data_IF_435246337371
#
_entry.id   IF_435246337371
#
_cell.length_a   1.000
_cell.length_b   1.000
_cell.length_c   1.000
_cell.angle_alpha   90.00
_cell.angle_beta   90.00
_cell.angle_gamma   90.00
#
_symmetry.space_group_name_H-M   'P 1'
#
loop_
_entity.id
_entity.type
_entity.pdbx_description
1 polymer ?
#
# COMPACT_ATOMS: atom_id res chain seq x y z
N UNK A 1 -20.87 -31.66 -4.56
CA UNK A 1 -19.44 -31.40 -4.53
C UNK A 1 -18.67 -31.12 -5.15
N UNK A 2 -17.78 -29.92 -5.81
CA UNK A 2 -17.37 -29.84 -7.09
C UNK A 2 -16.37 -30.42 -7.01
N UNK A 3 -15.69 -30.92 -7.98
CA UNK A 3 -14.39 -31.58 -8.15
C UNK A 3 -13.06 -31.12 -7.44
N UNK A 4 -12.84 -29.84 -7.44
CA UNK A 4 -12.37 -28.65 -6.80
C UNK A 4 -12.82 -28.66 -5.68
N UNK A 5 -13.67 -28.47 -4.92
CA UNK A 5 -14.16 -28.58 -3.61
C UNK A 5 -13.17 -30.08 -2.54
N UNK A 6 -13.32 -30.96 -3.95
CA UNK A 6 -12.80 -32.31 -3.00
C UNK A 6 -11.80 -32.05 -3.16
N UNK A 7 -10.42 -31.89 -4.33
CA UNK A 7 -8.95 -31.52 -4.12
C UNK A 7 -9.06 -30.57 -3.16
N UNK A 8 -9.90 -29.39 -2.89
CA UNK A 8 -9.18 -28.56 -2.07
C UNK A 8 -9.26 -29.22 -0.50
N UNK A 9 -10.18 -29.98 0.06
CA UNK A 9 -10.19 -30.72 1.12
C UNK A 9 -9.13 -31.71 1.36
N UNK A 10 -8.55 -32.18 -0.17
CA UNK A 10 -7.39 -33.55 0.18
C UNK A 10 -6.45 -32.73 0.47
N UNK A 11 -5.88 -31.72 -0.14
CA UNK A 11 -4.51 -30.76 -0.93
C UNK A 11 -4.90 -29.71 0.22
N UNK A 12 -5.81 -28.66 0.61
CA UNK A 12 -5.91 -27.96 1.42
C UNK A 12 -5.65 -26.61 0.23
N UNK A 13 -6.48 -25.70 0.85
CA UNK A 13 -6.22 -24.17 0.09
C UNK A 13 -5.66 -23.50 -0.58
N UNK A 14 -4.81 -24.10 -1.64
CA UNK A 14 -3.18 -23.21 -1.55
C UNK A 14 -3.09 -21.66 -1.35
N UNK A 15 -4.37 -20.84 -1.26
CA UNK A 15 -4.22 -19.57 -1.16
C UNK A 15 -3.95 -19.17 0.20
N UNK A 16 -5.25 -20.21 1.30
CA UNK A 16 -4.66 -20.35 2.75
C UNK A 16 -3.06 -20.95 2.91
N UNK A 17 -2.90 -21.97 2.49
CA UNK A 17 -1.45 -21.72 2.29
C UNK A 17 -0.39 -20.91 2.41
N UNK A 18 -0.45 -19.93 1.25
CA UNK A 18 0.49 -18.79 1.31
C UNK A 18 0.29 -17.64 1.99
N UNK A 19 -1.17 -17.60 2.60
CA UNK A 19 -1.24 -16.45 3.82
C UNK A 19 -0.82 -17.24 5.08
N UNK A 20 -0.93 -18.41 5.43
CA UNK A 20 -0.32 -19.18 6.68
C UNK A 20 1.48 -18.85 6.38
N UNK A 21 2.08 -18.72 5.46
CA UNK A 21 3.47 -18.33 4.95
C UNK A 21 3.72 -16.61 5.77
N UNK A 22 2.81 -16.05 5.20
CA UNK A 22 3.09 -14.49 5.96
C UNK A 22 2.51 -14.03 7.21
N UNK A 23 2.12 -15.51 7.58
CA UNK A 23 1.54 -15.06 9.17
C UNK A 23 2.50 -14.52 10.22
N UNK A 24 3.62 -15.42 10.44
CA UNK A 24 5.28 -14.91 11.13
C UNK A 24 5.39 -13.32 10.57
N UNK A 25 5.23 -12.87 9.41
CA UNK A 25 5.76 -11.50 8.92
C UNK A 25 4.91 -10.49 9.60
N UNK A 26 3.75 -10.86 10.47
CA UNK A 26 2.78 -10.03 11.33
C UNK A 26 3.42 -9.91 13.03
N UNK A 27 3.65 -10.95 13.14
CA UNK A 27 4.72 -10.83 14.04
C UNK A 27 5.83 -9.67 14.00
N UNK A 28 6.42 -10.18 12.85
CA UNK A 28 8.31 -9.26 12.45
C UNK A 28 7.67 -8.25 12.69
N UNK A 29 7.17 -7.66 12.04
CA UNK A 29 6.39 -6.30 11.95
C UNK A 29 5.92 -5.60 13.06
N UNK A 30 4.97 -5.97 14.15
CA UNK A 30 4.76 -5.70 15.07
C UNK A 30 6.01 -5.73 16.14
N UNK A 31 7.01 -6.70 16.14
CA UNK A 31 8.31 -6.61 17.15
C UNK A 31 9.28 -5.34 16.76
N UNK A 32 9.14 -4.89 15.72
CA UNK A 32 9.95 -3.63 14.71
C UNK A 32 9.07 -2.50 15.39
N UNK A 33 7.88 -2.47 15.49
CA UNK A 33 6.88 -1.42 15.28
C UNK A 33 7.05 -1.51 16.86
N UNK A 34 6.88 -2.25 17.48
CA UNK A 34 6.78 -2.21 19.21
C UNK A 34 8.39 -1.80 19.71
N UNK A 35 9.69 -2.06 18.99
CA UNK A 35 10.78 -1.96 19.74
C UNK A 35 11.25 -0.20 20.25
N UNK A 36 11.66 0.16 20.90
CA UNK A 36 12.17 1.37 21.74
C UNK A 36 12.58 2.47 20.91
N UNK A 37 13.43 2.02 19.38
CA UNK A 37 14.16 2.98 18.59
C UNK A 37 12.49 3.11 17.88
N UNK A 38 11.85 2.41 17.75
CA UNK A 38 11.01 2.54 16.44
C UNK A 38 9.53 3.68 17.14
N UNK A 39 9.16 3.30 18.83
CA UNK A 39 8.38 3.56 19.49
C UNK A 39 8.34 5.42 19.85
N UNK A 40 10.18 5.28 20.27
CA UNK A 40 10.24 6.82 20.42
C UNK A 40 10.74 7.89 19.37
N UNK A 41 10.34 7.24 17.91
CA UNK A 41 10.29 8.10 16.65
C UNK A 41 9.15 9.38 16.87
N UNK A 42 9.57 10.55 16.54
CA UNK A 42 8.43 11.53 16.04
C UNK A 42 8.85 11.89 14.34
N UNK A 43 7.96 12.73 14.20
CA UNK A 43 7.65 13.19 12.78
C UNK A 43 9.07 13.54 12.76
N UNK A 44 9.84 14.58 13.11
CA UNK A 44 11.10 14.79 12.85
C UNK A 44 12.44 13.70 12.69
N UNK A 45 11.94 12.58 12.91
CA UNK A 45 12.98 11.69 12.88
C UNK A 45 12.27 10.62 11.41
N UNK A 46 11.30 10.79 11.38
CA UNK A 46 10.86 9.75 10.08
C UNK A 46 11.72 9.72 9.00
N UNK A 47 12.19 11.12 8.52
CA UNK A 47 12.94 11.13 6.99
C UNK A 47 14.61 10.75 7.20
N UNK A 48 15.02 10.99 8.76
CA UNK A 48 16.37 10.26 8.47
C UNK A 48 16.37 8.89 8.72
N UNK A 49 14.91 8.08 8.97
CA UNK A 49 14.81 6.91 9.19
C UNK A 49 14.82 5.94 7.51
N UNK A 50 14.36 6.84 7.04
CA UNK A 50 14.26 6.55 5.80
C UNK A 50 15.36 6.69 4.84
N UNK A 51 16.13 7.74 5.39
CA UNK A 51 17.67 7.64 4.60
C UNK A 51 18.52 6.67 4.57
N UNK A 52 18.13 6.34 6.27
CA UNK A 52 19.03 5.06 6.73
C UNK A 52 18.82 3.31 5.88
N UNK A 53 17.55 3.33 6.06
CA UNK A 53 16.99 2.63 4.88
C UNK A 53 17.64 3.13 3.01
N UNK A 54 17.45 3.87 2.50
CA UNK A 54 17.78 3.64 1.30
C UNK A 54 19.69 3.83 1.12
N UNK A 55 20.35 4.08 2.38
CA UNK A 55 22.01 3.40 2.32
C UNK A 55 21.86 2.27 2.56
N UNK A 56 20.66 1.30 3.33
CA UNK A 56 21.18 0.17 3.06
C UNK A 56 20.47 -0.72 2.19
N UNK A 57 19.74 0.09 1.51
CA UNK A 57 19.33 -0.93 0.20
C UNK A 57 20.90 -0.59 -0.54
N UNK A 58 20.81 0.55 -0.91
CA UNK A 58 22.03 1.00 -1.81
C UNK A 58 23.31 0.01 -1.47
N UNK A 59 23.37 -0.04 -0.08
CA UNK A 59 24.43 -1.30 0.57
C UNK A 59 23.80 -2.82 0.25
N UNK A 60 22.86 -3.07 -0.81
CA UNK A 60 22.58 -4.04 -1.09
C UNK A 60 21.88 -5.16 -0.24
N UNK A 61 21.20 -4.64 1.16
CA UNK A 61 20.09 -5.36 1.09
C UNK A 61 18.53 -5.71 0.90
N UNK A 62 18.48 -6.86 0.56
CA UNK A 62 17.15 -7.14 0.03
C UNK A 62 15.84 -6.75 0.76
N UNK A 63 15.01 -6.20 -0.04
CA UNK A 63 13.56 -5.16 0.41
C UNK A 63 12.82 -6.27 1.12
N UNK A 64 13.02 -7.63 0.71
CA UNK A 64 12.18 -8.81 1.51
C UNK A 64 12.97 -8.61 2.95
N UNK A 65 14.06 -8.66 3.21
CA UNK A 65 14.57 -8.41 4.28
C UNK A 65 14.51 -7.18 5.35
N UNK A 66 14.41 -6.19 4.94
CA UNK A 66 13.99 -4.77 5.22
C UNK A 66 12.42 -5.19 5.32
N UNK A 67 11.84 -5.37 4.41
CA UNK A 67 10.57 -5.37 5.06
C UNK A 67 9.42 -4.93 6.42
N UNK A 68 9.75 -5.60 7.15
CA UNK A 68 9.36 -5.57 8.52
C UNK A 68 9.79 -4.59 9.13
N UNK A 69 11.08 -3.64 9.07
CA UNK A 69 11.64 -2.27 9.65
C UNK A 69 10.70 -1.33 9.16
N UNK A 70 10.38 -1.80 7.54
CA UNK A 70 9.56 -0.14 6.81
C UNK A 70 8.58 -0.45 6.80
N UNK A 71 7.87 -1.30 7.13
CA UNK A 71 6.51 -1.71 7.13
C UNK A 71 5.80 -1.32 9.07
N UNK A 72 7.02 -1.63 10.00
CA UNK A 72 6.83 -0.58 10.87
C UNK A 72 7.05 0.66 11.41
N UNK A 73 7.93 1.41 10.32
CA UNK A 73 8.04 2.61 10.17
C UNK A 73 6.42 3.55 9.82
N UNK A 74 6.60 2.72 8.93
CA UNK A 74 4.62 3.51 7.93
C UNK A 74 3.92 3.02 9.18
N UNK A 75 3.84 2.34 9.99
CA UNK A 75 2.26 2.25 10.78
C UNK A 75 3.06 3.13 11.88
N UNK A 76 4.67 3.38 12.31
CA UNK A 76 4.49 4.60 13.30
C UNK A 76 4.26 5.95 13.06
N UNK A 77 4.23 6.38 11.20
CA UNK A 77 4.35 7.56 10.47
C UNK A 77 2.14 7.40 10.94
N UNK A 78 2.16 6.70 10.58
CA UNK A 78 0.38 6.34 10.83
C UNK A 78 -0.32 6.37 11.77
N UNK A 79 0.58 6.38 13.24
CA UNK A 79 -0.18 6.63 14.18
C UNK A 79 0.55 8.36 14.68
N UNK A 80 1.37 8.92 14.25
CA UNK A 80 1.85 10.31 14.06
C UNK A 80 0.73 11.14 13.56
N UNK A 81 0.69 11.02 12.63
CA UNK A 81 -0.44 11.69 11.74
C UNK A 81 -1.94 11.98 11.79
N UNK A 82 -2.07 10.34 13.02
CA UNK A 82 -3.58 10.72 14.25
C UNK A 82 -4.37 12.40 14.37
N UNK A 83 -5.45 12.77 13.85
CA UNK A 83 -5.48 14.29 13.56
C UNK A 83 -5.13 15.04 12.82
N UNK A 84 -4.18 14.75 12.23
CA UNK A 84 -4.34 15.64 10.96
C UNK A 84 -5.52 15.65 9.81
N UNK A 85 -5.25 17.00 8.99
CA UNK A 85 -6.29 16.99 7.81
C UNK A 85 -5.61 17.65 6.66
N UNK A 86 -5.82 17.08 5.49
CA UNK A 86 -5.38 17.22 4.11
C UNK A 86 -6.85 18.00 3.41
N UNK A 87 -7.46 18.86 2.90
CA UNK A 87 -8.52 19.36 2.17
C UNK A 87 -8.20 19.44 0.64
N UNK A 88 -9.25 19.30 -0.09
CA UNK A 88 -9.39 19.44 -1.05
C UNK A 88 -10.52 19.76 -2.38
N UNK A 89 -11.01 20.93 -2.18
CA UNK A 89 -11.70 21.71 -2.56
C UNK A 89 -12.15 22.38 -1.20
N UNK A 90 -13.63 21.60 -1.00
CA UNK A 90 -14.39 21.35 0.53
C UNK A 90 -13.95 20.12 1.16
N UNK A 91 -13.57 19.64 0.30
CA UNK A 91 -13.86 17.85 0.89
C UNK A 91 -12.42 18.22 2.23
N UNK A 92 -12.55 18.28 3.75
CA UNK A 92 -11.19 17.26 4.23
C UNK A 92 -11.02 16.20 4.19
N UNK A 93 -9.86 15.58 4.65
CA UNK A 93 -9.77 14.05 4.68
C UNK A 93 -9.08 14.08 5.89
N UNK A 94 -9.54 13.41 7.36
CA UNK A 94 -8.35 13.59 8.09
C UNK A 94 -8.15 12.56 8.73
N UNK A 95 -6.86 11.97 8.74
CA UNK A 95 -5.98 11.25 8.98
C UNK A 95 -6.20 10.38 10.58
N UNK A 96 -7.20 9.08 10.75
CA UNK A 96 -7.48 8.46 11.89
C UNK A 96 -7.21 7.14 11.35
N UNK A 97 -6.41 6.36 11.15
CA UNK A 97 -6.46 5.18 10.92
C UNK A 97 -4.67 5.26 10.78
N UNK A 98 -4.85 3.50 11.08
CA UNK A 98 -3.47 3.18 11.56
C UNK A 98 -3.17 1.35 11.10
N UNK A 99 -2.88 1.18 10.47
CA UNK A 99 -2.54 -0.56 9.52
C UNK A 99 -2.78 -1.77 10.75
N UNK A 100 -4.05 -2.28 9.93
CA UNK A 100 -4.53 -3.69 11.09
C UNK A 100 -3.43 -4.96 10.07
N UNK A 101 -3.21 -5.73 10.53
CA UNK A 101 -2.65 -6.97 10.54
C UNK A 101 -2.94 -7.80 9.49
N UNK A 102 -4.60 -7.51 9.31
CA UNK A 102 -4.63 -7.85 7.72
C UNK A 102 -4.03 -7.19 6.20
N UNK A 103 -4.19 -5.97 6.84
CA UNK A 103 -3.50 -4.96 5.74
C UNK A 103 -2.47 -5.48 5.27
N UNK A 104 -1.06 -5.16 6.85
CA UNK A 104 -0.19 -5.96 7.23
C UNK A 104 0.37 -6.46 5.44
N UNK A 105 -0.65 -8.04 5.80
CA UNK A 105 -0.44 -9.14 4.54
C UNK A 105 -0.77 -8.80 3.50
N UNK A 106 -1.90 -7.71 3.15
CA UNK A 106 -1.98 -7.35 1.92
C UNK A 106 -1.16 -6.35 1.54
N UNK A 107 -0.22 -5.83 1.76
CA UNK A 107 1.01 -4.87 1.97
C UNK A 107 1.95 -6.00 1.46
N UNK A 108 2.26 -7.00 2.14
CA UNK A 108 3.15 -8.04 1.93
C UNK A 108 2.81 -8.61 0.37
N UNK A 109 1.65 -9.08 0.30
CA UNK A 109 0.67 -9.77 -0.73
C UNK A 109 0.84 -9.19 -2.09
N UNK A 110 1.19 -7.39 -1.64
CA UNK A 110 1.21 -6.79 -3.57
C UNK A 110 2.80 -6.20 -3.48
N UNK A 111 3.61 -6.35 -2.30
CA UNK A 111 5.31 -6.65 -2.60
C UNK A 111 5.45 -7.68 -3.16
N UNK A 112 5.27 -8.67 -3.14
CA UNK A 112 5.05 -9.98 -3.97
C UNK A 112 4.96 -9.77 -5.52
N UNK A 113 4.32 -9.11 -5.91
CA UNK A 113 3.41 -8.67 -7.13
C UNK A 113 2.90 -9.88 -7.41
N UNK A 114 2.03 -10.14 -6.48
CA UNK A 114 0.79 -10.51 -5.73
C UNK A 114 -0.43 -10.08 -5.72
N UNK A 115 -1.79 -10.36 -6.86
CA UNK A 115 -3.34 -9.63 -6.57
C UNK A 115 -3.58 -9.86 -4.95
N UNK A 116 -3.78 -8.78 -4.28
CA UNK A 116 -3.88 -8.90 -2.70
C UNK A 116 -5.77 -8.17 -3.13
N UNK A 117 -6.61 -9.53 -3.13
CA UNK A 117 -7.92 -9.36 -3.02
C UNK A 117 -8.32 -8.88 -1.57
N UNK A 118 -9.22 -7.93 -1.30
CA UNK A 118 -9.77 -7.30 0.02
C UNK A 118 -11.42 -6.90 -0.09
N UNK A 119 -12.14 -6.76 0.62
CA UNK A 119 -13.41 -6.49 0.77
C UNK A 119 -13.51 -5.03 1.01
N UNK A 120 -14.55 -4.39 0.08
CA UNK A 120 -14.54 -3.00 0.25
C UNK A 120 -14.87 -2.16 1.32
N UNK A 121 -13.95 -1.52 2.14
CA UNK A 121 -13.88 -1.20 3.36
C UNK A 121 -12.87 -1.67 4.29
N UNK A 122 -11.99 -2.64 4.07
CA UNK A 122 -11.04 -3.17 4.04
C UNK A 122 -9.78 -1.95 4.39
N UNK A 123 -9.75 -0.99 3.53
CA UNK A 123 -8.44 -0.10 3.80
C UNK A 123 -7.43 -0.42 2.65
N UNK A 124 -7.83 -0.83 1.53
CA UNK A 124 -7.17 -0.54 -0.04
C UNK A 124 -6.14 0.04 -0.19
N UNK A 125 -6.66 1.50 -0.13
CA UNK A 125 -5.78 2.00 0.02
C UNK A 125 -4.79 2.76 0.85
N UNK A 126 -4.78 2.35 2.48
CA UNK A 126 -4.09 2.48 3.58
C UNK A 126 -2.73 1.36 2.78
N UNK A 127 -3.48 0.10 2.60
CA UNK A 127 -2.69 -1.06 2.47
C UNK A 127 -1.60 -0.78 1.17
N UNK A 128 -1.65 -0.18 0.69
CA UNK A 128 -0.47 0.16 -0.51
C UNK A 128 0.18 1.24 0.00
N UNK A 129 -0.05 1.88 0.61
CA UNK A 129 1.09 2.55 1.13
C UNK A 129 2.48 2.08 2.02
N UNK A 130 2.27 0.82 2.62
CA UNK A 130 3.83 0.27 3.03
C UNK A 130 4.21 -0.46 1.87
N UNK A 131 3.70 -1.02 1.09
CA UNK A 131 4.63 -1.19 0.06
C UNK A 131 5.18 -0.39 -1.01
N UNK A 132 4.26 0.56 -1.37
CA UNK A 132 4.82 1.97 -1.76
C UNK A 132 5.98 2.14 -1.71
N UNK A 133 6.28 2.63 -0.10
CA UNK A 133 7.16 3.22 0.71
C UNK A 133 8.60 2.55 0.46
N UNK A 134 8.44 0.65 1.07
CA UNK A 134 9.34 -0.27 0.91
C UNK A 134 9.95 -0.30 -0.50
N UNK A 135 9.26 -0.29 -1.66
CA UNK A 135 10.02 0.20 -3.28
C UNK A 135 10.71 1.32 -3.38
N UNK A 136 10.03 2.14 -3.35
CA UNK A 136 10.34 4.05 -3.27
C UNK A 136 11.72 3.85 -2.79
N UNK A 137 12.27 2.91 -1.70
CA UNK A 137 13.15 2.92 -1.22
C UNK A 137 14.47 2.76 -1.98
N UNK A 138 14.07 2.37 -3.55
CA UNK A 138 15.07 1.83 -4.48
C UNK A 138 15.79 3.31 -5.30
N UNK A 139 14.67 4.05 -4.74
CA UNK A 139 15.22 5.27 -5.90
C UNK A 139 14.57 5.21 -7.48
N UNK A 140 13.94 4.49 -7.55
CA UNK A 140 13.63 4.05 -9.02
C UNK A 140 12.13 4.71 -9.47
N UNK A 141 11.74 4.88 -8.31
CA UNK A 141 9.90 5.66 -8.43
C UNK A 141 9.04 4.42 -8.64
N UNK A 142 8.17 4.94 -7.10
CA UNK A 142 6.68 4.18 -7.73
C UNK A 142 5.52 4.51 -8.27
N UNK A 143 4.35 3.91 -9.13
CA UNK A 143 3.51 4.44 -10.03
C UNK A 143 2.36 3.50 -8.95
N UNK A 144 1.16 4.49 -8.78
CA UNK A 144 0.03 3.81 -8.12
C UNK A 144 -0.82 4.28 -9.56
N UNK A 145 -1.32 3.64 -9.99
CA UNK A 145 -2.56 3.86 -10.76
C UNK A 145 -3.74 3.59 -10.05
N UNK A 146 -4.81 4.71 -10.60
CA UNK A 146 -5.89 4.35 -9.90
C UNK A 146 -6.89 4.48 -11.43
N UNK A 147 -8.35 4.61 -11.08
CA UNK A 147 -9.39 4.22 -12.41
C UNK A 147 -9.59 6.14 -13.31
N UNK A 148 -9.36 6.84 -11.97
CA UNK A 148 -9.60 8.68 -12.55
C UNK A 148 -8.96 9.20 -11.97
N UNK A 149 -8.82 10.80 -12.82
CA UNK A 149 -8.10 11.86 -12.38
C UNK A 149 -8.76 12.16 -10.68
N UNK A 150 -9.59 12.03 -10.10
CA UNK A 150 -10.57 12.20 -9.10
C UNK A 150 -9.87 11.60 -7.85
N UNK A 151 -9.80 10.86 -8.15
CA UNK A 151 -9.23 9.02 -7.50
C UNK A 151 -7.59 9.77 -6.84
N UNK A 152 -6.93 9.68 -8.50
CA UNK A 152 -5.66 9.84 -8.11
C UNK A 152 -5.47 11.36 -7.70
N UNK A 153 -5.61 11.99 -7.68
CA UNK A 153 -5.80 13.32 -7.06
C UNK A 153 -6.21 13.25 -5.23
N UNK A 154 -7.32 12.46 -4.92
CA UNK A 154 -7.66 12.29 -3.48
C UNK A 154 -6.56 11.76 -3.15
N UNK A 155 -5.85 10.30 -3.46
CA UNK A 155 -5.37 9.33 -2.61
C UNK A 155 -4.20 10.34 -2.67
N UNK A 156 -3.19 10.83 -3.49
CA UNK A 156 -1.91 11.56 -3.65
C UNK A 156 -2.15 12.58 -2.64
N UNK A 157 -2.88 12.95 -2.29
CA UNK A 157 -2.97 13.92 -0.92
C UNK A 157 -3.27 13.51 0.25
N UNK A 158 -4.04 12.76 -0.07
CA UNK A 158 -4.64 12.15 1.53
C UNK A 158 -2.98 10.65 1.85
N UNK A 159 -2.70 10.14 0.74
CA UNK A 159 -1.21 9.20 1.50
C UNK A 159 -0.65 10.25 1.26
N UNK A 160 -0.36 11.26 0.62
CA UNK A 160 0.80 11.89 0.78
C UNK A 160 1.38 12.48 2.02
N UNK A 161 0.37 13.12 2.58
CA UNK A 161 0.98 13.37 4.07
C UNK A 161 1.38 11.91 4.82
N UNK A 162 1.55 11.02 4.16
CA UNK A 162 2.23 9.89 4.87
C UNK A 162 3.83 9.39 4.08
N UNK A 163 3.23 10.08 2.84
CA UNK A 163 4.83 10.29 2.24
C UNK A 163 5.55 11.29 2.50
N UNK A 164 5.21 12.50 3.03
CA UNK A 164 5.86 13.77 2.98
C UNK A 164 6.60 13.65 4.70
N UNK A 165 5.68 13.11 5.37
CA UNK A 165 6.67 13.22 6.76
C UNK A 165 7.47 12.24 6.65
N UNK A 166 7.66 10.68 5.82
CA UNK A 166 8.43 9.91 5.97
C UNK A 166 9.69 10.66 4.53
N UNK A 167 9.46 12.27 4.34
CA UNK A 167 10.44 12.57 3.41
C UNK A 167 10.41 12.10 2.15
N UNK A 168 9.70 11.20 1.64
CA UNK A 168 9.64 10.92 0.29
C UNK A 168 8.46 12.46 -0.39
N UNK A 169 9.17 11.93 -1.61
CA UNK A 169 8.23 13.39 -3.15
C UNK A 169 6.82 12.33 -3.74
N UNK A 170 5.91 13.08 -3.68
CA UNK A 170 5.05 12.28 -4.22
C UNK A 170 4.00 13.69 -5.58
N UNK A 171 4.06 13.02 -6.94
CA UNK A 171 4.42 13.21 -7.82
C UNK A 171 2.39 13.58 -8.75
N UNK A 172 1.62 13.83 -9.27
CA UNK A 172 0.23 13.20 -9.23
C UNK A 172 0.45 13.98 -10.68
N UNK A 173 -0.33 12.72 -11.52
CA UNK A 173 -0.78 13.12 -13.46
C UNK A 173 -1.79 12.86 -13.75
N UNK A 174 -2.18 14.09 -13.78
CA UNK A 174 -3.84 14.00 -14.36
C UNK A 174 -3.80 14.41 -15.94
N UNK A 175 -5.02 14.29 -16.55
CA UNK A 175 -5.28 14.35 -17.80
C UNK A 175 -4.76 15.38 -18.56
N UNK A 176 -4.92 16.55 -17.71
CA UNK A 176 -4.65 18.27 -18.47
C UNK A 176 -2.87 18.31 -17.79
N UNK A 177 -2.32 17.46 -16.97
CA UNK A 177 -0.98 17.38 -17.08
C UNK A 177 -0.02 17.13 -18.32
N UNK A 178 0.67 18.98 -18.57
CA UNK A 178 1.46 19.06 -19.93
C UNK A 178 3.09 18.42 -19.82
N UNK A 179 3.68 18.99 -20.77
CA UNK A 179 5.32 18.12 -21.16
C UNK A 179 5.82 18.10 -19.66
N UNK A 180 6.51 19.27 -19.31
CA UNK A 180 7.33 19.47 -18.95
C UNK A 180 7.04 19.49 -16.99
N UNK A 181 5.91 19.86 -16.79
CA UNK A 181 5.34 19.47 -15.97
C UNK A 181 5.03 17.91 -15.28
N UNK A 182 4.50 16.94 -16.32
CA UNK A 182 5.12 15.80 -16.47
C UNK A 182 6.06 14.64 -15.47
N UNK A 183 7.05 15.44 -16.68
CA UNK A 183 8.47 15.09 -16.50
C UNK A 183 9.08 15.36 -14.98
N UNK A 184 8.37 16.13 -14.28
CA UNK A 184 9.01 16.89 -12.88
C UNK A 184 7.75 15.63 -11.47
N UNK A 185 6.57 15.55 -12.19
CA UNK A 185 5.50 14.30 -11.36
C UNK A 185 6.40 12.75 -11.84
N UNK A 186 7.07 12.27 -12.77
CA UNK A 186 7.67 11.20 -12.75
C UNK A 186 8.99 11.40 -12.05
N UNK A 187 9.71 12.52 -11.95
CA UNK A 187 10.43 12.32 -11.16
C UNK A 187 10.59 12.15 -8.97
N UNK A 188 9.33 12.21 -8.88
CA UNK A 188 8.76 11.82 -7.37
C UNK A 188 9.43 10.16 -7.28
N UNK A 189 9.61 9.91 -5.81
CA UNK A 189 9.40 8.72 -5.48
C UNK A 189 8.23 8.46 -5.79
N UNK A 190 7.19 8.33 -5.91
CA UNK A 190 5.57 7.97 -6.09
C UNK A 190 4.92 9.17 -6.36
N UNK A 191 4.50 8.35 -7.64
CA UNK A 191 3.82 8.79 -8.61
C UNK A 191 2.19 8.58 -9.09
N UNK A 192 1.14 9.23 -8.64
CA UNK A 192 -0.23 8.68 -9.04
C UNK A 192 -0.60 9.11 -10.27
N UNK A 193 -1.64 8.28 -10.74
CA UNK A 193 -2.08 8.61 -12.12
C UNK A 193 -3.01 7.60 -12.56
N UNK A 194 -3.59 7.65 -13.98
CA UNK A 194 -4.14 6.77 -14.24
C UNK A 194 -3.91 5.56 -15.43
N UNK A 195 -4.65 4.45 -15.72
CA UNK A 195 -3.87 3.80 -16.68
C UNK A 195 -3.62 4.63 -18.11
N UNK A 196 -4.36 5.32 -18.32
CA UNK A 196 -4.06 5.83 -19.92
C UNK A 196 -3.40 7.51 -20.10
N UNK A 197 -2.88 7.83 -19.28
CA UNK A 197 -2.32 9.32 -19.61
C UNK A 197 -0.62 9.19 -19.71
N UNK A 198 -0.64 8.30 -21.08
CA UNK A 198 0.60 8.37 -21.75
C UNK A 198 1.79 7.72 -20.95
N UNK A 199 1.54 6.62 -20.00
CA UNK A 199 2.73 5.79 -19.78
C UNK A 199 2.80 4.75 -20.80
N UNK A 200 3.78 5.58 -21.85
CA UNK A 200 4.16 4.27 -22.61
C UNK A 200 4.98 3.03 -21.87
N UNK A 201 4.71 1.64 -22.55
CA UNK A 201 4.73 1.12 -21.91
C UNK A 201 6.44 0.50 -21.44
N UNK A 202 6.92 1.36 -21.70
CA UNK A 202 8.69 0.98 -21.14
C UNK A 202 8.58 1.44 -19.94
N UNK A 203 7.91 3.09 -19.74
CA UNK A 203 7.75 3.35 -18.63
C UNK A 203 8.09 2.85 -17.45
N UNK A 204 6.72 2.11 -17.77
CA UNK A 204 6.00 0.78 -16.52
C UNK A 204 7.15 -0.18 -16.24
N UNK A 205 7.74 -0.61 -17.06
CA UNK A 205 9.01 -1.89 -17.34
C UNK A 205 9.50 -0.94 -16.20
N UNK A 206 10.53 0.03 -15.91
CA UNK A 206 11.27 0.18 -15.25
C UNK A 206 10.93 0.81 -13.65
N UNK A 207 9.66 0.58 -13.36
CA UNK A 207 9.01 0.94 -12.08
C UNK A 207 8.12 -0.16 -11.61
N UNK A 208 8.61 0.00 -10.19
CA UNK A 208 7.49 -0.89 -9.43
C UNK A 208 6.00 -0.30 -9.47
N UNK A 209 4.59 -0.77 -10.09
CA UNK A 209 3.74 -0.93 -10.39
C UNK A 209 2.27 -1.15 -9.53
N UNK A 210 1.81 -0.31 -8.86
CA UNK A 210 0.41 -0.80 -8.65
C UNK A 210 -0.89 -0.50 -8.93
N UNK A 211 -1.92 -1.64 -9.06
CA UNK A 211 -2.81 -1.36 -9.49
C UNK A 211 -4.44 -1.11 -8.41
N UNK A 212 -4.77 0.31 -8.25
CA UNK A 212 -5.90 0.27 -7.61
C UNK A 212 -7.42 0.28 -7.84
N UNK A 213 -8.29 -0.77 -7.73
CA UNK A 213 -8.78 -1.31 -8.61
C UNK A 213 -10.23 -1.13 -7.59
N UNK A 214 -11.30 -0.32 -7.64
CA UNK A 214 -12.67 -0.52 -6.67
C UNK A 214 -13.52 -1.25 -7.66
N UNK A 215 -13.63 -1.93 -7.60
CA UNK A 215 -15.10 -3.06 -7.72
C UNK A 215 -16.21 -2.53 -6.57
N UNK A 216 -17.38 -1.42 -6.84
CA UNK A 216 -18.25 -1.86 -6.22
C UNK A 216 -18.98 -3.03 -5.63
N UNK A 217 -19.12 -2.88 -4.30
CA UNK A 217 -19.99 -4.45 -4.43
C UNK A 217 -20.93 -4.41 -4.57
N UNK A 218 -21.40 -5.67 -5.54
CA UNK A 218 -22.20 -6.10 -5.83
C UNK A 218 -23.02 -6.04 -4.65
N UNK A 219 -25.05 -5.06 -4.84
CA UNK A 219 -25.53 -5.48 -3.79
C UNK A 219 -26.51 -6.45 -4.45
N UNK A 220 -26.12 -7.50 -3.55
CA UNK A 220 -27.10 -8.81 -3.77
C UNK A 220 -28.44 -8.10 -2.43
N UNK A 221 -29.67 -8.18 -2.55
CA UNK A 221 -30.93 -7.64 -2.22
C UNK A 221 -31.32 -9.01 -1.29
N UNK A 222 -30.87 -8.50 -0.05
CA UNK A 222 -31.92 -8.93 0.61
C UNK A 222 -31.29 -9.35 2.72
N UNK A 223 -31.56 -8.72 3.11
CA UNK A 223 -31.82 -8.85 4.69
C UNK A 223 -31.02 -8.47 5.38
N UNK A 224 -31.84 -7.75 6.72
CA UNK A 224 -31.24 -7.72 8.14
C UNK A 224 -30.40 -8.32 9.11
N UNK A 225 -29.62 -8.08 9.16
CA UNK A 225 -29.24 -8.10 10.89
C UNK A 225 -27.47 -8.58 11.25
N UNK A 226 -27.14 -7.83 12.51
CA UNK A 226 -26.33 -7.96 13.50
C UNK A 226 -24.84 -8.11 13.16
N UNK A 227 -23.72 -7.59 13.91
CA UNK A 227 -22.05 -7.89 13.87
C UNK A 227 -21.90 -8.78 14.57
N UNK A 228 -20.88 -9.41 13.76
CA UNK A 228 -19.67 -10.37 14.15
C UNK A 228 -19.03 -10.17 13.09
N UNK A 229 -17.30 -10.66 13.20
CA UNK A 229 -16.79 -10.21 12.23
C UNK A 229 -16.53 -11.91 11.41
N UNK A 230 -16.51 -11.82 9.80
CA UNK A 230 -16.24 -12.60 9.19
C UNK A 230 -14.82 -13.56 9.48
N UNK A 231 -13.96 -14.04 9.32
CA UNK A 231 -12.80 -15.15 9.34
C UNK A 231 -12.92 -15.38 7.81
N UNK A 232 -11.88 -14.93 6.93
CA UNK A 232 -11.48 -14.02 5.67
C UNK A 232 -10.77 -15.19 5.27
N UNK A 233 -11.02 -15.95 3.91
CA UNK A 233 -10.30 -16.57 3.13
C UNK A 233 -10.05 -15.39 1.69
N UNK A 234 -9.00 -15.92 1.63
CA UNK A 234 -8.33 -14.28 0.42
C UNK A 234 -7.93 -15.48 -0.55
N UNK A 235 -8.48 -15.27 -1.87
CA UNK A 235 -7.76 -15.74 -2.95
C UNK A 235 -6.80 -15.45 -3.87
N UNK A 236 -5.84 -15.67 -4.40
CA UNK A 236 -4.44 -15.03 -4.89
C UNK A 236 -4.24 -15.68 -6.44
N UNK A 237 -4.78 -14.51 -7.18
CA UNK A 237 -4.70 -14.90 -8.92
C UNK A 237 -3.21 -14.47 -9.45
N UNK A 238 -2.66 -15.20 -10.20
CA UNK A 238 -1.81 -14.57 -11.22
C UNK A 238 -2.21 -14.14 -12.53
N UNK A 239 -1.76 -12.76 -13.27
CA UNK A 239 -1.79 -12.84 -14.46
C UNK A 239 -0.20 -12.82 -15.26
#
# INVERSE_FOLDING_TARGET
>A
MSFIDFLNKLLGDPNEKELRKLRPLIKKVRSCQGAPEMRNLKLSDLPKKTEEFRVRVSGGEALDALLPEAFGVVIRASELLQGKSVSMGKQEFIWNMVPYDVQIIGGAVLHKGAIAEMKTGEGKTLVCTMPVYLNALTGKGVHVVTVNDYLAKRDSLWMGMLYEVLGLTVGTILHETEGSDRKAQYACDVTYGIRSSGCSTTQLSTRWTVFLSMRPAHRSSSASQQMSPPIGTGSIHRW
#
